data_IF_879042115402
#
_entry.id   IF_879042115402
#
_cell.length_a   1.000
_cell.length_b   1.000
_cell.length_c   1.000
_cell.angle_alpha   90.00
_cell.angle_beta   90.00
_cell.angle_gamma   90.00
#
_symmetry.space_group_name_H-M   'P 1'
#
loop_
_entity.id
_entity.type
_entity.pdbx_description
1 polymer ?
#
# COMPACT_ATOMS: atom_id res chain seq x y z
N UNK A 1 22.93 10.46 -0.69
CA UNK A 1 21.69 11.09 -0.25
C UNK A 1 21.54 12.26 0.06
N UNK A 2 22.71 13.24 0.05
CA UNK A 2 23.16 14.49 0.39
C UNK A 2 22.76 15.64 -0.61
N UNK A 3 22.21 15.38 -1.81
CA UNK A 3 21.77 16.33 -2.97
C UNK A 3 20.67 16.57 -3.19
N UNK A 4 19.68 15.31 -2.65
CA UNK A 4 18.19 15.58 -2.75
C UNK A 4 17.37 16.17 -1.80
N UNK A 5 18.13 16.07 -0.20
CA UNK A 5 16.88 16.84 0.73
C UNK A 5 17.76 18.38 0.60
N UNK A 6 18.32 19.08 0.22
CA UNK A 6 18.52 20.38 0.34
C UNK A 6 17.45 20.97 -1.09
N UNK A 7 17.42 19.95 -2.34
CA UNK A 7 16.64 20.64 -3.20
C UNK A 7 15.22 20.53 -2.80
N UNK A 8 14.79 19.47 -2.86
CA UNK A 8 13.05 19.67 -2.05
C UNK A 8 12.86 19.97 -0.95
N UNK A 9 13.34 21.22 -0.07
CA UNK A 9 13.79 21.99 0.95
C UNK A 9 13.47 23.35 -0.41
N UNK A 10 14.14 23.47 -1.10
CA UNK A 10 13.97 24.74 -2.12
C UNK A 10 12.97 24.74 -3.26
N UNK A 11 12.15 23.16 -3.05
CA UNK A 11 11.18 22.95 -4.79
C UNK A 11 10.16 23.64 -4.29
N UNK A 12 9.49 23.88 -3.30
CA UNK A 12 8.00 24.39 -3.36
C UNK A 12 7.99 26.05 -4.30
N UNK A 13 9.10 26.81 -3.89
CA UNK A 13 9.77 27.85 -4.41
C UNK A 13 10.22 27.82 -5.78
N UNK A 14 10.81 26.96 -6.48
CA UNK A 14 11.10 27.00 -7.17
C UNK A 14 10.32 26.61 -8.62
N UNK A 15 9.59 25.38 -8.10
CA UNK A 15 8.27 25.04 -8.93
C UNK A 15 7.39 26.67 -8.88
N UNK A 16 7.23 27.36 -8.03
CA UNK A 16 6.57 28.90 -8.55
C UNK A 16 6.98 29.31 -9.31
N UNK A 17 8.48 29.52 -8.96
CA UNK A 17 9.31 30.36 -9.86
C UNK A 17 9.22 29.58 -11.86
N UNK A 18 9.34 28.90 -11.37
CA UNK A 18 9.30 27.81 -12.83
C UNK A 18 8.12 28.05 -13.69
N UNK A 19 6.98 27.33 -12.66
CA UNK A 19 5.48 27.72 -13.04
C UNK A 19 5.37 29.59 -14.02
N UNK A 20 5.92 30.02 -13.42
CA UNK A 20 5.94 31.50 -13.62
C UNK A 20 6.96 31.63 -15.19
N UNK A 21 7.86 31.19 -14.94
CA UNK A 21 8.91 31.32 -16.76
C UNK A 21 8.14 30.75 -17.40
N UNK A 22 7.60 29.67 -17.32
CA UNK A 22 6.79 28.66 -18.54
C UNK A 22 5.49 29.52 -18.97
N UNK A 23 4.92 30.27 -17.64
CA UNK A 23 3.52 30.78 -18.51
C UNK A 23 4.03 32.04 -18.86
N UNK A 24 5.32 32.70 -19.20
CA UNK A 24 5.80 33.89 -19.58
C UNK A 24 6.50 33.67 -20.62
N UNK A 25 6.72 32.02 -21.00
CA UNK A 25 7.84 32.13 -22.06
C UNK A 25 6.51 32.17 -23.78
N UNK A 26 7.21 33.08 -24.49
CA UNK A 26 6.27 33.56 -25.77
C UNK A 26 5.91 32.59 -26.58
N UNK A 27 6.53 31.35 -27.03
CA UNK A 27 6.06 29.91 -27.42
C UNK A 27 4.79 29.81 -26.99
N UNK A 28 5.07 29.64 -25.42
CA UNK A 28 3.69 29.19 -25.00
C UNK A 28 2.13 30.21 -24.50
N UNK A 29 3.07 31.25 -24.27
CA UNK A 29 1.89 32.45 -23.96
C UNK A 29 0.73 32.69 -24.59
N UNK A 30 0.77 32.23 -26.43
CA UNK A 30 -0.49 32.54 -27.01
C UNK A 30 -1.19 31.41 -26.70
N UNK A 31 -1.01 30.27 -26.24
CA UNK A 31 -2.08 29.13 -26.27
C UNK A 31 -2.66 28.93 -25.09
N UNK A 32 -3.84 29.01 -25.27
CA UNK A 32 -5.03 29.56 -24.23
C UNK A 32 -5.39 28.75 -23.16
N UNK A 33 -4.97 27.26 -23.37
CA UNK A 33 -4.90 26.34 -22.46
C UNK A 33 -4.13 26.82 -21.52
N UNK A 34 -2.72 27.51 -21.60
CA UNK A 34 -1.52 28.08 -20.95
C UNK A 34 -1.71 28.82 -20.02
N UNK A 35 -3.12 30.03 -20.63
CA UNK A 35 -3.67 31.13 -19.64
C UNK A 35 -4.86 30.52 -19.01
N UNK A 36 -5.80 29.36 -18.97
CA UNK A 36 -6.62 29.06 -18.51
C UNK A 36 -5.89 28.48 -16.75
N UNK A 37 -4.62 27.75 -17.62
CA UNK A 37 -3.96 26.75 -16.10
C UNK A 37 -3.57 27.74 -15.29
N UNK A 38 -2.65 28.37 -15.69
CA UNK A 38 -1.41 29.31 -14.94
C UNK A 38 -1.96 30.40 -14.92
N UNK A 39 -2.83 31.66 -15.63
CA UNK A 39 -3.55 32.69 -15.46
C UNK A 39 -4.99 33.29 -14.90
N UNK A 40 -5.50 34.02 -15.21
CA UNK A 40 -7.12 34.32 -15.12
C UNK A 40 -7.73 34.51 -15.99
N UNK A 41 -8.69 33.15 -16.38
CA UNK A 41 -9.75 33.00 -17.98
C UNK A 41 -10.50 34.49 -18.03
N UNK A 42 -10.61 34.94 -16.76
CA UNK A 42 -11.76 36.50 -16.91
C UNK A 42 -10.89 37.37 -17.73
N UNK A 43 -10.17 37.61 -17.58
CA UNK A 43 -8.61 38.65 -18.04
C UNK A 43 -9.13 38.79 -20.07
N UNK A 44 -9.35 37.15 -20.43
CA UNK A 44 -9.08 37.01 -21.93
C UNK A 44 -10.99 36.20 -22.63
N UNK A 45 -11.70 35.67 -21.54
CA UNK A 45 -12.60 35.47 -22.33
C UNK A 45 -14.06 36.54 -21.47
N UNK A 46 -14.42 37.08 -23.20
CA UNK A 46 -15.39 38.05 -22.18
C UNK A 46 -17.15 37.81 -22.22
N UNK A 47 -17.39 36.41 -22.24
CA UNK A 47 -18.39 35.71 -22.02
C UNK A 47 -18.49 35.07 -20.47
N UNK A 48 -17.28 35.41 -19.82
CA UNK A 48 -17.32 34.84 -18.52
C UNK A 48 -18.39 35.73 -17.60
N UNK A 49 -18.98 35.38 -16.32
CA UNK A 49 -19.99 36.37 -15.27
C UNK A 49 -18.69 37.51 -15.12
N UNK A 50 -18.42 38.29 -14.86
CA UNK A 50 -17.81 39.47 -14.16
C UNK A 50 -18.19 39.53 -12.88
N UNK A 51 -17.52 40.20 -11.99
CA UNK A 51 -17.82 40.49 -10.55
C UNK A 51 -18.57 39.70 -9.32
N UNK A 52 -18.35 38.75 -9.73
CA UNK A 52 -19.15 38.13 -8.15
C UNK A 52 -18.08 37.27 -7.47
N UNK A 53 -18.23 36.85 -6.03
CA UNK A 53 -17.79 36.72 -5.78
C UNK A 53 -17.23 34.82 -5.44
N UNK A 54 -18.10 34.05 -6.41
CA UNK A 54 -18.18 33.13 -6.56
C UNK A 54 -17.39 32.64 -7.98
N UNK A 55 -17.64 33.29 -8.93
CA UNK A 55 -17.06 33.80 -10.27
C UNK A 55 -15.58 33.70 -10.65
N UNK A 56 -14.51 33.71 -9.22
CA UNK A 56 -13.37 33.36 -9.31
C UNK A 56 -12.33 32.88 -9.47
N UNK A 57 -11.30 32.75 -10.29
CA UNK A 57 -10.15 31.68 -10.90
C UNK A 57 -9.78 31.22 -9.60
N UNK A 58 -9.57 31.68 -8.49
CA UNK A 58 -9.25 30.82 -7.11
C UNK A 58 -10.28 29.89 -7.38
N UNK A 59 -11.50 30.36 -7.01
CA UNK A 59 -12.36 29.43 -6.18
C UNK A 59 -12.52 28.25 -7.28
N UNK A 60 -12.50 28.18 -8.68
CA UNK A 60 -12.22 27.39 -9.67
C UNK A 60 -11.00 26.60 -10.00
N UNK A 61 -9.89 27.03 -8.89
CA UNK A 61 -8.17 26.39 -8.86
C UNK A 61 -9.00 24.79 -8.89
N UNK A 62 -8.05 24.02 -9.66
CA UNK A 62 -7.56 22.73 -9.12
C UNK A 62 -6.85 22.76 -8.08
N UNK A 63 -7.36 22.30 -7.06
CA UNK A 63 -6.65 21.62 -5.81
C UNK A 63 -6.21 20.59 -5.95
N UNK A 64 -5.06 20.14 -5.29
CA UNK A 64 -4.47 18.32 -4.95
C UNK A 64 -5.34 18.00 -3.77
N UNK A 65 -5.93 16.54 -4.43
CA UNK A 65 -6.70 15.85 -3.92
C UNK A 65 -5.37 15.70 -2.35
N UNK A 66 -5.72 15.49 -1.31
CA UNK A 66 -4.98 14.74 -0.35
C UNK A 66 -5.03 13.21 -0.10
N UNK A 67 -4.02 12.69 -0.14
CA UNK A 67 -3.69 10.89 -0.37
C UNK A 67 -2.65 11.06 1.16
N UNK A 68 -2.88 9.20 1.44
CA UNK A 68 -1.74 9.04 2.63
C UNK A 68 -0.37 9.63 2.45
N UNK A 69 0.07 9.12 0.93
CA UNK A 69 1.29 9.35 0.61
C UNK A 69 1.67 10.92 0.73
N UNK A 70 0.52 11.31 0.50
CA UNK A 70 1.00 13.29 0.62
C UNK A 70 0.86 13.74 2.13
N UNK A 71 0.30 13.32 2.60
CA UNK A 71 0.28 12.99 4.72
C UNK A 71 1.92 12.54 4.90
N UNK A 72 1.77 11.25 4.40
CA UNK A 72 3.23 10.62 4.65
C UNK A 72 5.02 11.70 4.66
N UNK A 73 4.55 11.95 3.21
CA UNK A 73 5.61 13.49 2.81
C UNK A 73 5.43 14.58 3.36
N UNK A 74 4.52 15.12 4.27
CA UNK A 74 3.78 16.23 4.67
C UNK A 74 5.02 15.98 6.17
N UNK A 75 4.60 14.82 6.82
CA UNK A 75 5.03 14.55 8.31
C UNK A 75 6.76 14.02 8.01
N UNK A 76 7.36 13.66 7.26
CA UNK A 76 9.06 13.34 6.88
C UNK A 76 9.25 14.73 6.83
N UNK A 77 8.97 15.65 5.87
CA UNK A 77 9.48 16.91 5.55
C UNK A 77 9.19 18.20 7.20
N UNK A 78 7.98 18.01 7.47
CA UNK A 78 7.38 18.99 8.61
C UNK A 78 7.76 18.66 10.70
N UNK A 79 8.00 16.93 10.09
CA UNK A 79 8.09 16.58 11.47
C UNK A 79 9.27 16.28 12.27
N UNK A 80 10.22 16.80 13.11
CA UNK A 80 11.17 16.32 14.19
C UNK A 80 10.46 15.08 14.30
N UNK A 81 10.98 13.73 14.24
CA UNK A 81 10.78 12.43 14.53
C UNK A 81 10.22 12.45 15.64
N UNK A 82 10.38 13.59 16.57
CA UNK A 82 9.91 13.53 18.36
C UNK A 82 8.62 14.05 18.65
N UNK A 83 7.77 14.85 17.18
CA UNK A 83 6.71 15.72 17.28
C UNK A 83 5.31 14.36 16.75
N UNK A 84 5.41 13.67 16.24
CA UNK A 84 4.20 12.59 15.78
C UNK A 84 4.75 11.89 15.55
N UNK A 85 5.77 10.44 16.50
CA UNK A 85 6.23 9.44 16.33
C UNK A 85 5.72 8.13 15.92
N UNK A 86 4.62 7.93 16.08
CA UNK A 86 3.43 6.76 16.40
C UNK A 86 2.48 7.02 14.69
N UNK A 87 2.22 8.33 14.21
CA UNK A 87 1.62 8.63 13.03
C UNK A 87 2.71 8.10 11.87
N UNK A 88 4.03 8.63 12.10
CA UNK A 88 5.27 8.20 11.17
C UNK A 88 5.67 7.41 10.99
N UNK A 89 5.21 6.06 11.94
CA UNK A 89 5.73 4.55 12.08
C UNK A 89 4.49 4.19 11.54
N UNK A 90 3.15 4.52 11.30
CA UNK A 90 2.19 4.24 10.46
C UNK A 90 2.17 4.52 9.54
N UNK A 91 2.23 5.63 8.97
CA UNK A 91 2.55 5.75 7.79
C UNK A 91 3.79 5.48 6.44
N UNK A 92 4.28 4.98 7.44
CA UNK A 92 6.01 4.01 6.86
C UNK A 92 5.44 2.78 6.62
N UNK A 93 4.15 1.93 7.29
CA UNK A 93 4.30 0.65 7.00
C UNK A 93 2.96 0.32 6.84
N UNK A 94 1.62 1.70 6.30
CA UNK A 94 0.65 1.78 6.33
C UNK A 94 -0.35 0.46 5.19
N UNK A 95 0.69 0.28 3.77
CA UNK A 95 0.62 -0.61 3.00
C UNK A 95 0.71 -2.01 3.39
N UNK A 96 1.46 -2.25 4.27
CA UNK A 96 1.84 -3.48 5.00
C UNK A 96 0.52 -3.93 5.79
N UNK A 97 0.52 -2.71 6.99
CA UNK A 97 -0.61 -2.90 8.02
C UNK A 97 -2.19 -3.10 7.52
N UNK A 98 -2.11 -2.31 6.22
CA UNK A 98 -4.01 -2.58 5.64
C UNK A 98 -3.76 -4.00 5.68
N UNK A 99 -3.39 -4.66 5.10
CA UNK A 99 -3.09 -5.78 5.36
C UNK A 99 -3.29 -6.97 6.32
N UNK A 100 -2.98 -6.85 7.64
CA UNK A 100 -3.47 -7.43 8.94
C UNK A 100 -5.11 -7.59 8.60
N UNK A 101 -5.77 -6.76 8.38
CA UNK A 101 -7.26 -7.06 8.67
C UNK A 101 -7.63 -8.36 8.09
N UNK A 102 -7.00 -8.98 7.04
CA UNK A 102 -7.34 -10.34 6.16
C UNK A 102 -6.63 -11.16 7.25
N UNK A 103 -5.73 -11.73 8.45
CA UNK A 103 -5.24 -12.29 9.41
C UNK A 103 -6.17 -13.19 9.77
N UNK A 104 -7.73 -12.93 10.16
CA UNK A 104 -8.07 -13.71 10.64
C UNK A 104 -8.91 -15.03 9.44
N UNK A 105 -9.18 -14.23 8.08
CA UNK A 105 -9.52 -14.91 7.50
C UNK A 105 -8.51 -15.96 6.51
N UNK A 106 -7.42 -15.84 6.22
CA UNK A 106 -5.90 -16.60 6.16
C UNK A 106 -5.73 -17.44 7.73
N UNK A 107 -5.91 -17.42 8.48
CA UNK A 107 -5.79 -18.37 9.65
C UNK A 107 -7.25 -19.02 9.61
N UNK A 108 -8.44 -18.70 9.58
CA UNK A 108 -8.90 -19.43 9.07
C UNK A 108 -9.28 -20.61 7.90
N UNK A 109 -8.68 -19.63 7.04
CA UNK A 109 -8.17 -20.86 5.60
C UNK A 109 -6.83 -22.17 6.36
N UNK A 110 -5.96 -21.36 7.26
CA UNK A 110 -5.12 -22.46 7.44
C UNK A 110 -5.75 -23.66 8.84
N UNK A 111 -6.16 -23.00 9.65
CA UNK A 111 -7.13 -23.76 10.39
C UNK A 111 -8.14 -25.30 9.74
N UNK A 112 -8.55 -24.46 8.45
CA UNK A 112 -9.36 -25.88 7.81
C UNK A 112 -8.22 -26.84 7.12
N UNK A 113 -7.72 -26.16 6.29
CA UNK A 113 -6.45 -26.88 5.74
C UNK A 113 -5.76 -27.93 6.96
N UNK A 114 -5.27 -27.18 8.33
CA UNK A 114 -4.93 -28.32 8.57
C UNK A 114 -5.36 -29.66 9.36
N UNK A 115 -7.08 -29.13 9.55
CA UNK A 115 -8.02 -29.99 10.20
C UNK A 115 -8.24 -31.28 8.92
N UNK A 116 -8.12 -30.85 7.79
CA UNK A 116 -8.51 -31.79 6.24
C UNK A 116 -6.90 -32.31 5.87
N UNK A 117 -6.07 -31.93 6.40
CA UNK A 117 -4.63 -32.80 6.09
C UNK A 117 -3.84 -33.30 7.28
N UNK A 118 -3.85 -33.10 8.54
CA UNK A 118 -3.20 -33.41 9.42
C UNK A 118 -2.34 -35.16 9.41
N UNK A 119 -3.44 -36.28 8.71
CA UNK A 119 -2.82 -37.39 8.42
C UNK A 119 -2.79 -37.49 7.79
N UNK A 120 -2.27 -37.13 6.26
CA UNK A 120 -2.44 -37.64 5.31
C UNK A 120 -0.75 -37.66 4.56
N UNK A 121 -0.25 -38.58 4.68
CA UNK A 121 0.61 -38.72 4.12
C UNK A 121 1.14 -38.49 2.81
N UNK A 122 0.45 -38.59 1.70
CA UNK A 122 0.52 -37.85 0.69
C UNK A 122 -1.01 -37.05 -0.37
N UNK A 123 -0.04 -35.87 -0.62
CA UNK A 123 -1.35 -34.73 -0.98
C UNK A 123 -1.36 -34.77 -2.71
N UNK A 124 -2.74 -35.31 -2.72
CA UNK A 124 -3.76 -35.76 -4.23
C UNK A 124 -3.54 -34.72 -4.54
N UNK A 125 -3.44 -33.15 -4.12
CA UNK A 125 -3.64 -31.90 -5.21
C UNK A 125 -2.59 -31.63 -5.43
N UNK A 126 -2.36 -31.62 -7.02
CA UNK A 126 -1.51 -30.71 -7.55
C UNK A 126 -1.20 -29.62 -7.80
N UNK A 127 -2.23 -28.83 -7.93
CA UNK A 127 -2.33 -26.89 -8.46
C UNK A 127 -3.93 -26.94 -7.20
N UNK A 128 -3.26 -25.36 -6.79
CA UNK A 128 -4.72 -24.62 -5.95
C UNK A 128 -6.11 -25.09 -6.68
N UNK A 129 -6.09 -24.97 -7.93
CA UNK A 129 -7.07 -25.04 -9.07
C UNK A 129 -7.99 -26.64 -8.63
N UNK A 130 -6.76 -27.57 -8.47
CA UNK A 130 -7.32 -29.12 -8.38
C UNK A 130 -7.65 -29.34 -6.93
N UNK A 131 -7.17 -28.67 -6.00
CA UNK A 131 -8.04 -28.31 -4.77
C UNK A 131 -9.55 -27.83 -4.56
N UNK A 132 -9.58 -26.84 -5.03
CA UNK A 132 -10.58 -25.95 -5.05
C UNK A 132 -11.91 -26.73 -5.92
N UNK A 133 -11.29 -27.92 -7.25
CA UNK A 133 -12.59 -28.24 -7.99
C UNK A 133 -12.90 -29.67 -7.06
N UNK A 134 -12.22 -29.96 -6.51
CA UNK A 134 -12.93 -31.31 -5.08
C UNK A 134 -13.68 -31.05 -3.95
N UNK A 135 -14.26 -29.89 -4.15
CA UNK A 135 -15.52 -29.42 -3.66
C UNK A 135 -16.66 -29.08 -4.32
N UNK A 136 -17.93 -29.49 -3.24
CA UNK A 136 -19.34 -29.00 -4.21
C UNK A 136 -19.73 -27.57 -4.32
N UNK A 137 -20.18 -26.87 -5.26
CA UNK A 137 -20.55 -25.74 -5.46
C UNK A 137 -20.48 -24.33 -4.60
N UNK A 138 -21.20 -24.96 -3.69
CA UNK A 138 -21.37 -23.84 -2.25
C UNK A 138 -20.19 -23.50 -1.30
N UNK A 139 -19.57 -25.07 -1.16
CA UNK A 139 -18.40 -24.99 -0.38
C UNK A 139 -17.36 -24.26 -1.12
N UNK A 140 -17.61 -24.47 -2.28
CA UNK A 140 -15.76 -24.19 -3.29
C UNK A 140 -16.08 -22.51 -3.02
N UNK A 141 -17.26 -22.28 -3.42
CA UNK A 141 -17.27 -20.55 -3.52
C UNK A 141 -16.62 -19.66 -2.46
N UNK A 142 -16.85 -20.48 -0.89
CA UNK A 142 -16.61 -19.89 0.00
C UNK A 142 -14.71 -20.71 0.66
N UNK A 143 -14.31 -20.91 0.18
CA UNK A 143 -12.66 -21.70 0.15
C UNK A 143 -11.77 -20.73 -0.88
N UNK A 144 -12.61 -20.72 -2.47
CA UNK A 144 -12.04 -19.86 -3.20
C UNK A 144 -12.20 -18.37 -2.39
N UNK A 145 -12.92 -18.22 -2.28
CA UNK A 145 -12.62 -16.67 -1.56
C UNK A 145 -11.68 -16.57 -0.88
N UNK A 146 -11.54 -17.40 0.48
CA UNK A 146 -10.35 -17.54 0.60
C UNK A 146 -8.65 -17.84 0.67
N UNK A 147 -8.80 -18.30 -0.54
CA UNK A 147 -7.71 -18.80 -1.22
C UNK A 147 -7.25 -17.42 -1.91
N UNK A 148 -7.87 -17.07 -2.56
CA UNK A 148 -7.69 -15.70 -3.81
C UNK A 148 -7.29 -14.38 -2.73
N UNK A 149 -8.15 -14.35 -1.28
CA UNK A 149 -7.58 -13.35 0.06
C UNK A 149 -6.20 -14.21 0.42
N UNK A 150 -6.20 -15.20 0.24
CA UNK A 150 -4.37 -15.64 0.87
C UNK A 150 -3.48 -15.21 -0.64
N UNK A 151 -3.98 -15.43 -1.59
CA UNK A 151 -2.89 -15.07 -2.88
C UNK A 151 -3.08 -13.27 -3.04
N UNK A 152 -3.93 -12.84 -3.02
CA UNK A 152 -3.68 -11.30 -3.00
C UNK A 152 -2.24 -10.81 -1.96
N UNK A 153 -3.08 -11.23 -0.70
CA UNK A 153 -2.76 -10.87 0.62
C UNK A 153 -0.81 -11.49 0.46
N UNK A 154 -0.74 -12.48 -0.21
CA UNK A 154 1.03 -13.01 -0.05
C UNK A 154 1.55 -11.68 -1.50
N UNK A 155 1.00 -12.06 -2.88
CA UNK A 155 1.53 -11.19 -3.59
C UNK A 155 1.92 -9.38 -3.26
N UNK A 156 0.93 -8.92 -2.50
CA UNK A 156 1.07 -7.73 -1.88
C UNK A 156 2.78 -7.43 -0.79
N UNK A 157 2.80 -8.63 0.12
CA UNK A 157 3.67 -8.51 1.11
C UNK A 157 4.90 -9.56 0.50
N UNK A 158 5.17 -10.36 -0.53
CA UNK A 158 5.94 -11.43 -0.87
C UNK A 158 7.61 -10.82 -0.74
N UNK A 159 7.57 -9.46 -1.13
CA UNK A 159 8.59 -8.58 -0.98
C UNK A 159 9.50 -8.46 0.39
N UNK A 160 8.58 -8.04 0.57
CA UNK A 160 8.68 -7.17 2.33
C UNK A 160 8.68 -8.69 3.05
N UNK A 161 8.52 -9.86 3.11
CA UNK A 161 8.67 -10.96 3.66
C UNK A 161 10.09 -10.99 3.39
N UNK A 162 10.27 -11.26 2.39
CA UNK A 162 11.73 -11.34 2.29
C UNK A 162 12.64 -10.00 2.77
N UNK A 163 12.34 -9.34 2.23
CA UNK A 163 13.67 -8.55 3.21
C UNK A 163 13.59 -8.36 4.63
N UNK A 164 12.27 -7.94 5.27
CA UNK A 164 11.80 -7.97 6.64
C UNK A 164 11.42 -9.20 7.40
N UNK A 165 11.09 -10.11 6.57
CA UNK A 165 10.10 -11.19 7.21
C UNK A 165 11.52 -12.35 8.87
N UNK A 166 11.40 -12.43 9.58
CA UNK A 166 11.91 -13.61 10.75
C UNK A 166 12.24 -14.74 9.95
N UNK A 167 10.87 -15.76 9.09
CA UNK A 167 11.38 -16.78 8.28
C UNK A 167 12.38 -16.33 6.70
N UNK A 168 13.48 -17.11 6.61
CA UNK A 168 14.08 -16.61 5.65
C UNK A 168 13.78 -17.73 4.55
N UNK A 169 13.17 -16.94 3.09
CA UNK A 169 12.98 -18.25 2.11
C UNK A 169 13.85 -18.14 1.19
N UNK A 170 13.59 -19.16 0.52
CA UNK A 170 14.56 -18.58 -0.74
C UNK A 170 13.89 -17.98 -1.79
N UNK A 171 14.94 -17.65 -2.17
CA UNK A 171 14.53 -16.16 -2.92
C UNK A 171 13.30 -16.40 -4.42
N UNK A 172 13.67 -17.85 -4.91
CA UNK A 172 12.48 -18.45 -5.95
C UNK A 172 11.28 -18.38 -5.23
N UNK A 173 10.85 -18.35 -4.13
CA UNK A 173 9.49 -18.69 -3.44
C UNK A 173 9.12 -16.87 -3.72
N UNK A 174 9.65 -15.97 -3.40
CA UNK A 174 9.32 -14.48 -3.56
C UNK A 174 9.36 -13.91 -5.54
N UNK A 175 10.20 -14.56 -5.61
CA UNK A 175 10.24 -13.96 -6.95
C UNK A 175 9.20 -13.54 -8.27
N UNK A 176 8.15 -14.34 -8.25
CA UNK A 176 6.47 -14.16 -8.86
C UNK A 176 5.53 -14.05 -8.10
N UNK A 177 4.47 -13.42 -8.62
CA UNK A 177 3.09 -13.50 -7.78
C UNK A 177 2.63 -15.07 -8.32
N UNK A 178 1.62 -15.44 -7.00
CA UNK A 178 1.28 -16.46 -6.87
C UNK A 178 0.21 -16.61 -7.11
N UNK A 179 -0.67 -17.37 -7.66
CA UNK A 179 -1.94 -18.10 -8.82
C UNK A 179 -2.45 -19.10 -8.12
N UNK A 180 -3.73 -19.47 -8.53
CA UNK A 180 -4.61 -20.62 -8.60
C UNK A 180 -4.02 -22.22 -9.35
N UNK A 181 -2.82 -21.43 -10.10
CA UNK A 181 -2.47 -22.69 -11.02
C UNK A 181 -0.74 -23.36 -10.36
N UNK A 182 -0.53 -22.35 -9.14
CA UNK A 182 0.56 -22.81 -8.52
C UNK A 182 0.44 -23.85 -7.18
N UNK A 183 1.78 -24.70 -6.56
CA UNK A 183 1.08 -25.77 -6.61
C UNK A 183 0.69 -25.97 -5.12
N UNK A 184 0.02 -26.59 -4.77
CA UNK A 184 -1.71 -26.43 -3.28
C UNK A 184 -0.41 -26.34 -2.41
N UNK A 185 0.62 -27.04 -2.12
CA UNK A 185 1.34 -27.19 -1.19
C UNK A 185 2.09 -25.57 -0.16
N UNK A 186 1.91 -24.72 -0.69
CA UNK A 186 1.67 -23.03 -0.77
C UNK A 186 0.58 -22.67 0.03
N UNK A 187 -0.13 -23.46 0.29
CA UNK A 187 -1.34 -22.74 1.31
C UNK A 187 -0.90 -23.57 2.76
N UNK A 188 -0.08 -24.61 2.55
CA UNK A 188 -0.04 -25.44 3.68
C UNK A 188 0.42 -24.80 4.51
N UNK A 189 0.22 -24.68 6.19
CA UNK A 189 1.10 -23.99 6.77
C UNK A 189 2.07 -25.21 7.54
N UNK A 190 3.24 -25.29 7.01
CA UNK A 190 4.49 -26.43 7.08
C UNK A 190 5.89 -25.53 7.38
N UNK A 191 6.45 -26.21 8.12
CA UNK A 191 7.79 -25.95 8.23
C UNK A 191 9.10 -26.11 7.20
N UNK A 192 8.55 -26.30 5.93
CA UNK A 192 9.30 -26.56 4.69
C UNK A 192 8.79 -26.07 4.22
N UNK A 193 9.65 -26.68 2.78
CA UNK A 193 9.62 -26.27 1.16
C UNK A 193 8.60 -25.45 1.52
N UNK A 194 7.75 -25.92 0.03
CA UNK A 194 6.77 -24.43 -0.22
C UNK A 194 5.59 -24.00 1.07
N UNK A 195 5.27 -25.09 1.65
CA UNK A 195 4.52 -24.92 3.05
C UNK A 195 4.97 -22.97 3.52
N UNK A 196 6.76 -23.21 3.81
CA UNK A 196 7.19 -21.81 4.58
C UNK A 196 6.31 -20.53 3.89
N UNK A 197 5.90 -20.69 2.79
CA UNK A 197 5.35 -19.29 2.27
C UNK A 197 3.62 -18.86 3.06
N UNK A 198 2.97 -20.02 3.47
CA UNK A 198 1.67 -20.09 4.33
C UNK A 198 2.34 -19.53 5.67
N UNK A 199 3.20 -19.68 6.22
CA UNK A 199 3.98 -19.64 7.85
C UNK A 199 4.46 -18.34 7.51
N UNK A 200 5.46 -17.84 6.95
CA UNK A 200 5.89 -16.26 6.59
C UNK A 200 4.66 -15.62 6.39
N UNK A 201 4.16 -15.55 5.73
CA UNK A 201 2.67 -14.68 5.22
C UNK A 201 2.33 -14.37 6.71
N UNK A 202 1.73 -15.74 7.48
CA UNK A 202 0.85 -15.25 8.68
C UNK A 202 1.87 -14.70 10.04
N UNK A 203 3.32 -15.17 10.08
CA UNK A 203 4.16 -14.88 10.92
C UNK A 203 4.23 -13.52 10.70
N UNK A 204 4.62 -12.79 9.48
CA UNK A 204 4.97 -11.16 9.26
C UNK A 204 3.47 -10.94 9.39
N UNK A 205 2.58 -11.09 9.28
CA UNK A 205 1.19 -10.39 9.66
C UNK A 205 1.12 -9.83 10.68
N UNK A 206 1.44 -11.44 12.19
CA UNK A 206 1.49 -10.92 13.56
C UNK A 206 2.59 -9.95 13.95
N UNK A 207 3.85 -10.38 12.91
CA UNK A 207 4.53 -9.51 13.48
C UNK A 207 4.52 -7.61 13.30
N UNK A 208 3.73 -7.68 12.08
CA UNK A 208 3.39 -6.29 11.87
C UNK A 208 2.51 -5.73 12.98
N UNK A 209 1.56 -6.24 13.23
CA UNK A 209 0.27 -5.92 13.83
C UNK A 209 1.20 -5.88 15.61
N UNK A 210 1.72 -7.04 15.89
CA UNK A 210 2.47 -6.57 17.35
C UNK A 210 3.87 -5.80 17.60
N UNK A 211 4.12 -5.39 16.46
CA UNK A 211 5.63 -4.06 16.27
C UNK A 211 4.50 -2.73 16.46
N UNK A 212 3.91 -2.60 15.81
CA UNK A 212 2.58 -1.53 15.77
C UNK A 212 2.13 -1.06 16.92
N UNK A 213 1.51 -2.18 17.93
CA UNK A 213 0.83 -2.41 18.76
C UNK A 213 2.05 -1.69 19.82
N UNK A 214 3.20 -2.86 19.88
CA UNK A 214 4.28 -2.69 21.22
C UNK A 214 4.89 -0.92 20.76
N UNK A 215 4.72 -0.40 19.48
CA UNK A 215 4.82 1.04 19.13
C UNK A 215 3.94 2.05 19.78
N UNK A 216 2.73 2.06 19.53
CA UNK A 216 2.10 2.27 20.48
C UNK A 216 1.84 2.30 21.88
N UNK A 217 2.44 1.42 23.05
CA UNK A 217 1.78 0.80 24.03
C UNK A 217 3.42 1.59 24.90
N UNK A 218 4.18 1.68 23.85
CA UNK A 218 5.84 2.36 24.36
C UNK A 218 5.53 3.57 24.88
N UNK A 219 5.23 4.49 23.58
CA UNK A 219 4.57 5.85 23.58
C UNK A 219 4.03 6.38 24.65
N UNK A 220 3.05 5.70 25.04
CA UNK A 220 1.89 5.74 26.09
C UNK A 220 2.51 5.62 27.40
N UNK A 221 3.19 4.83 27.48
CA UNK A 221 3.83 4.20 28.65
C UNK A 221 5.02 5.33 28.88
N UNK A 222 5.84 6.03 28.20
CA UNK A 222 7.19 7.05 28.22
C UNK A 222 6.33 8.66 28.52
N UNK A 223 4.92 8.82 27.88
CA UNK A 223 4.27 10.19 28.05
C UNK A 223 3.78 9.89 29.24
N UNK A 224 3.66 8.87 30.38
CA UNK A 224 3.01 8.57 31.64
C UNK A 224 3.86 9.14 32.60
N UNK A 225 5.26 8.86 32.57
CA UNK A 225 6.54 9.45 33.21
C UNK A 225 6.95 10.92 33.04
#
# INVERSE_FOLDING_TARGET
RIIILPELKLLDKALLDLNKQISEDERLSSNLVVKIIYGDPAVFLPHLPKDTAIHSSRIWSCKKRISVEHLAHIVQQKGSKDTVPILQKFLQKEAELRQVKFLPEILALQKDLVKRFQNISEIEHRTIEDFLSSFSSGVRSQMKGRVETFLDVWNKLRLSIETNGEIKLPKDYCSMDRTVKDPFEILLPRRRDLGLCATSLVSYLIQLHNEFVNTIAKDSADANR
#
